data_IF_611850818917
#
_entry.id   IF_611850818917
#
_cell.length_a   1.000
_cell.length_b   1.000
_cell.length_c   1.000
_cell.angle_alpha   90.00
_cell.angle_beta   90.00
_cell.angle_gamma   90.00
#
_symmetry.space_group_name_H-M   'P 1'
#
loop_
_entity.id
_entity.type
_entity.pdbx_description
1 polymer ?
#
# COMPACT_ATOMS: atom_id res chain seq x y z
N UNK A 1 -13.36 0.03 13.96
CA UNK A 1 -11.64 0.43 13.95
C UNK A 1 -11.81 1.69 13.50
N UNK A 2 -11.38 2.85 13.38
CA UNK A 2 -11.10 3.66 11.81
C UNK A 2 -9.68 4.11 11.46
N UNK A 3 -8.76 4.28 10.42
CA UNK A 3 -7.71 4.23 10.10
C UNK A 3 -7.01 4.80 11.14
N UNK A 4 -7.24 5.57 11.84
CA UNK A 4 -5.95 6.12 13.40
C UNK A 4 -6.19 5.28 14.29
N UNK A 5 -7.05 4.59 14.83
CA UNK A 5 -7.00 3.75 15.73
C UNK A 5 -6.48 2.34 14.59
N UNK A 6 -6.48 1.83 13.87
CA UNK A 6 -5.98 0.65 12.92
C UNK A 6 -4.31 0.99 12.93
N UNK A 7 -3.93 2.06 12.89
CA UNK A 7 -2.36 2.18 12.73
C UNK A 7 -2.05 2.40 14.04
N UNK A 8 -2.64 2.77 15.19
CA UNK A 8 -1.96 2.69 16.00
C UNK A 8 -2.05 1.34 16.71
N UNK A 9 -3.21 0.70 16.35
CA UNK A 9 -3.01 -1.01 17.04
C UNK A 9 -2.03 -2.11 16.33
N UNK A 10 -1.48 -1.19 14.97
CA UNK A 10 -0.37 -2.18 14.05
C UNK A 10 0.79 -2.09 15.48
N UNK A 11 0.88 -0.48 15.63
CA UNK A 11 2.04 -0.65 17.25
C UNK A 11 2.24 -1.67 17.73
N UNK A 12 0.88 -2.64 18.45
CA UNK A 12 1.08 -3.10 19.11
C UNK A 12 1.38 -4.70 18.83
N UNK A 13 1.15 -5.28 17.52
CA UNK A 13 1.56 -6.35 16.87
C UNK A 13 3.15 -6.59 16.56
N UNK A 14 3.68 -5.03 16.08
CA UNK A 14 4.90 -5.12 15.93
C UNK A 14 6.19 -5.59 16.43
N UNK A 15 7.04 -6.35 16.22
CA UNK A 15 8.24 -6.23 16.61
C UNK A 15 9.23 -5.38 17.07
N UNK A 16 9.73 -4.86 17.87
CA UNK A 16 10.54 -3.97 18.46
C UNK A 16 11.83 -4.11 17.70
N UNK A 17 12.43 -2.85 16.99
CA UNK A 17 13.48 -3.11 16.98
C UNK A 17 14.60 -1.64 17.37
N UNK A 18 15.77 -2.13 17.62
CA UNK A 18 16.61 -1.07 18.13
C UNK A 18 17.42 0.22 17.06
N UNK A 19 17.38 -0.21 16.10
CA UNK A 19 17.86 0.49 15.06
C UNK A 19 16.67 0.83 14.19
N UNK A 20 16.26 2.17 13.57
CA UNK A 20 15.05 2.72 13.19
C UNK A 20 15.24 2.20 11.63
N UNK A 21 16.59 2.48 10.84
CA UNK A 21 16.83 2.39 9.48
C UNK A 21 16.37 0.93 9.41
N UNK A 22 16.78 -0.34 10.19
CA UNK A 22 16.30 -1.73 10.20
C UNK A 22 15.28 -1.54 10.11
N UNK A 23 14.48 -0.80 10.75
CA UNK A 23 13.04 -1.31 10.87
C UNK A 23 12.62 -0.77 9.69
N UNK A 24 12.39 0.42 9.22
CA UNK A 24 12.38 1.41 7.91
C UNK A 24 12.47 -0.16 6.80
N UNK A 25 13.87 -0.71 6.65
CA UNK A 25 14.01 -1.53 5.61
C UNK A 25 13.21 -2.58 5.65
N UNK A 26 12.90 -3.42 7.45
CA UNK A 26 11.96 -4.44 7.39
C UNK A 26 10.35 -4.46 6.84
N UNK A 27 10.20 -3.08 7.10
CA UNK A 27 8.57 -2.69 6.60
C UNK A 27 8.51 -2.50 5.04
N UNK A 28 9.46 -2.25 4.68
CA UNK A 28 9.69 -1.63 3.04
C UNK A 28 9.74 -2.78 1.92
N UNK A 29 10.82 -4.01 2.93
CA UNK A 29 10.68 -5.45 2.54
C UNK A 29 9.41 -6.10 2.49
N UNK A 30 8.76 -5.69 3.60
CA UNK A 30 7.72 -6.45 4.00
C UNK A 30 6.30 -6.17 2.77
N UNK A 31 6.09 -5.34 2.51
CA UNK A 31 5.16 -4.90 1.36
C UNK A 31 5.37 -4.99 -0.07
N UNK A 32 6.71 -5.56 -0.31
CA UNK A 32 7.56 -6.15 -1.63
C UNK A 32 7.16 -7.54 -1.31
N UNK A 33 7.50 -8.14 -0.24
CA UNK A 33 7.51 -9.93 0.11
C UNK A 33 5.72 -10.06 -0.55
N UNK A 34 5.00 -9.26 0.27
CA UNK A 34 3.40 -9.32 -0.08
C UNK A 34 2.71 -9.15 -1.41
N UNK A 35 3.19 -8.33 -1.88
CA UNK A 35 3.12 -7.75 -3.35
C UNK A 35 3.34 -9.08 -4.42
N UNK A 36 4.71 -9.86 -3.88
CA UNK A 36 5.06 -11.24 -4.55
C UNK A 36 3.81 -12.15 -4.63
N UNK A 37 3.41 -12.48 -2.94
CA UNK A 37 2.11 -13.39 -2.80
C UNK A 37 1.24 -12.95 -3.12
N UNK A 38 0.79 -11.80 -3.54
CA UNK A 38 -0.51 -10.99 -4.32
C UNK A 38 -0.41 -11.52 -5.40
N UNK A 39 0.48 -11.16 -6.23
CA UNK A 39 1.25 -11.60 -7.81
C UNK A 39 1.24 -13.03 -8.14
N UNK A 40 1.85 -13.95 -7.17
CA UNK A 40 1.92 -15.70 -7.36
C UNK A 40 -0.09 -15.85 -7.26
N UNK A 41 -0.59 -15.57 -6.04
CA UNK A 41 -2.37 -15.70 -6.12
C UNK A 41 -2.72 -15.53 -7.22
N UNK A 42 -3.03 -13.70 -7.85
CA UNK A 42 -3.40 -13.50 -8.67
C UNK A 42 -3.46 -14.65 -10.20
N UNK A 43 -1.49 -15.02 -10.33
CA UNK A 43 -1.42 -15.81 -11.16
C UNK A 43 -2.42 -17.27 -11.48
N UNK A 44 -1.94 -17.82 -10.27
CA UNK A 44 -2.83 -19.09 -9.78
C UNK A 44 -4.40 -19.00 -10.38
N UNK A 45 -5.08 -17.87 -9.70
CA UNK A 45 -6.30 -17.89 -10.28
C UNK A 45 -6.51 -17.67 -11.57
N UNK A 46 -5.59 -16.92 -12.30
CA UNK A 46 -6.14 -16.63 -14.00
C UNK A 46 -5.60 -17.88 -14.37
N UNK A 47 -4.42 -18.42 -14.25
CA UNK A 47 -3.78 -18.91 -15.36
C UNK A 47 -4.12 -20.78 -15.14
N UNK A 48 -4.39 -20.89 -13.82
CA UNK A 48 -4.37 -22.43 -13.71
C UNK A 48 -6.02 -22.16 -13.14
N UNK A 49 -6.81 -21.50 -12.76
CA UNK A 49 -8.15 -21.47 -12.47
C UNK A 49 -8.54 -21.98 -11.09
N UNK A 50 -7.77 -21.73 -10.26
CA UNK A 50 -7.86 -22.32 -8.96
C UNK A 50 -8.26 -20.88 -8.21
N UNK A 51 -9.43 -21.52 -8.03
CA UNK A 51 -10.28 -19.99 -6.88
C UNK A 51 -10.04 -20.38 -5.55
N UNK A 52 -9.46 -21.46 -5.17
CA UNK A 52 -9.30 -21.18 -3.96
C UNK A 52 -7.97 -20.68 -3.20
N UNK A 53 -7.36 -20.03 -4.35
CA UNK A 53 -6.44 -18.74 -3.44
C UNK A 53 -7.21 -17.14 -3.50
N UNK A 54 -7.87 -17.13 -3.95
CA UNK A 54 -8.65 -15.56 -3.39
C UNK A 54 -8.66 -15.55 -1.80
N UNK A 55 -8.79 -16.21 -1.35
CA UNK A 55 -8.49 -16.02 0.74
C UNK A 55 -7.22 -15.70 0.70
N UNK A 56 -5.78 -16.50 0.02
CA UNK A 56 -4.62 -15.38 0.09
C UNK A 56 -4.77 -14.53 -0.43
N UNK A 57 -5.11 -13.91 -1.55
CA UNK A 57 -5.17 -12.42 -2.04
C UNK A 57 -5.92 -11.54 -1.19
N UNK A 58 -6.91 -11.98 0.04
CA UNK A 58 -7.52 -10.67 0.28
C UNK A 58 -6.70 -11.02 1.96
N UNK A 59 -5.72 -11.54 2.32
CA UNK A 59 -4.67 -12.28 3.50
C UNK A 59 -3.63 -11.00 3.30
N UNK A 60 -3.18 -11.07 2.20
CA UNK A 60 -1.74 -10.98 2.07
C UNK A 60 -1.63 -9.06 1.42
N UNK A 61 -3.17 -8.55 0.94
CA UNK A 61 -4.14 -7.49 0.76
C UNK A 61 -3.70 -7.07 2.48
N UNK A 62 -4.55 -7.54 3.12
CA UNK A 62 -4.32 -7.17 4.71
C UNK A 62 -3.08 -6.78 4.94
N UNK A 63 -1.73 -7.55 5.02
CA UNK A 63 -0.60 -7.97 5.44
C UNK A 63 0.19 -6.21 4.71
N UNK A 64 -0.12 -5.85 3.41
CA UNK A 64 0.51 -4.86 2.93
C UNK A 64 0.22 -3.60 3.51
N UNK A 65 -1.62 -3.86 4.15
CA UNK A 65 -1.85 -2.33 4.64
C UNK A 65 -1.41 -2.36 6.33
N UNK A 66 -1.01 -3.35 6.60
CA UNK A 66 -0.36 -3.57 8.22
C UNK A 66 1.21 -2.89 8.10
N UNK A 67 2.06 -3.63 7.09
CA UNK A 67 3.52 -2.65 6.80
C UNK A 67 3.13 -1.48 6.12
N UNK A 68 2.14 -0.82 5.50
CA UNK A 68 2.46 0.46 5.07
C UNK A 68 1.71 1.39 6.81
N UNK A 69 1.02 0.87 7.34
CA UNK A 69 0.68 1.12 8.59
C UNK A 69 1.71 1.67 9.82
N UNK A 70 2.44 0.47 9.36
CA UNK A 70 3.97 0.43 10.03
C UNK A 70 5.02 2.06 9.35
N UNK A 71 5.25 1.59 8.28
CA UNK A 71 6.01 2.65 7.64
C UNK A 71 5.41 4.32 7.87
N UNK A 72 3.61 4.19 8.20
CA UNK A 72 3.45 5.18 8.71
C UNK A 72 4.10 5.86 10.02
N UNK A 73 3.72 4.66 10.91
CA UNK A 73 4.28 4.80 12.45
C UNK A 73 6.25 4.86 12.42
N UNK A 74 6.70 4.63 11.64
CA UNK A 74 8.00 4.80 11.79
C UNK A 74 8.58 5.97 11.19
N UNK A 75 7.99 6.58 10.15
CA UNK A 75 8.27 8.33 9.50
C UNK A 75 7.41 9.33 10.39
N UNK A 76 6.40 9.11 11.49
CA UNK A 76 5.64 9.90 11.61
C UNK A 76 4.59 10.43 11.25
N UNK A 77 3.83 10.03 9.48
CA UNK A 77 2.64 10.05 8.95
C UNK A 77 1.60 9.62 9.55
N UNK A 78 0.40 10.37 9.20
CA UNK A 78 -0.77 10.14 9.15
C UNK A 78 -1.32 9.25 7.73
N UNK A 79 -1.85 8.19 8.29
CA UNK A 79 -1.71 7.09 7.46
C UNK A 79 -3.71 7.68 6.76
N UNK A 80 -4.08 8.00 6.97
CA UNK A 80 -5.62 9.13 7.08
C UNK A 80 -5.42 10.00 6.12
N UNK A 81 -4.39 10.70 6.57
CA UNK A 81 -4.28 12.13 5.52
C UNK A 81 -3.30 11.09 4.19
N UNK A 82 -2.54 10.64 4.44
CA UNK A 82 -1.92 9.67 3.25
C UNK A 82 -2.98 9.31 1.97
N UNK A 83 -4.17 8.99 2.85
CA UNK A 83 -5.37 7.90 1.98
C UNK A 83 -6.42 9.05 1.33
N UNK A 84 -6.21 10.23 1.59
CA UNK A 84 -6.95 11.39 1.90
C UNK A 84 -6.02 11.90 -0.11
N UNK A 85 -4.90 12.65 0.36
CA UNK A 85 -4.36 13.20 -0.74
C UNK A 85 -4.31 11.97 -1.77
N UNK A 86 -4.48 10.86 -1.50
CA UNK A 86 -4.04 10.08 -2.49
C UNK A 86 -5.76 10.34 -3.58
N UNK A 87 -7.23 10.19 -2.53
CA UNK A 87 -8.10 10.09 -3.32
C UNK A 87 -7.97 11.79 -4.32
N UNK A 88 -7.44 12.90 -3.32
CA UNK A 88 -7.70 13.78 -3.87
C UNK A 88 -7.03 13.98 -5.60
N UNK A 89 -5.81 13.62 -5.36
CA UNK A 89 -5.40 13.09 -6.65
C UNK A 89 -5.81 12.59 -7.93
N UNK A 90 -6.28 11.40 -7.04
CA UNK A 90 -7.48 10.24 -7.94
C UNK A 90 -8.38 11.03 -8.75
N UNK A 91 -9.16 11.53 -8.11
CA UNK A 91 -9.98 12.73 -8.10
C UNK A 91 -10.18 13.77 -8.97
N UNK A 92 -9.02 14.13 -9.09
CA UNK A 92 -8.13 15.43 -9.75
C UNK A 92 -7.41 14.68 -11.40
N UNK A 93 -7.43 13.10 -10.97
CA UNK A 93 -6.75 12.71 -12.44
C UNK A 93 -7.73 12.20 -13.02
N UNK A 94 -9.52 11.67 -12.78
CA UNK A 94 -9.73 10.86 -13.02
C UNK A 94 -11.64 11.10 -12.78
N UNK A 95 -11.98 12.60 -13.06
CA UNK A 95 -13.04 13.84 -12.50
C UNK A 95 -14.39 13.12 -13.04
N UNK A 96 -14.77 11.89 -14.37
CA UNK A 96 -15.66 11.46 -14.47
C UNK A 96 -15.28 9.60 -14.30
N UNK A 97 -13.91 9.60 -13.72
CA UNK A 97 -13.90 7.70 -13.70
C UNK A 97 -12.65 7.64 -14.43
N UNK A 98 -12.39 6.28 -14.77
CA UNK A 98 -10.94 6.07 -15.52
C UNK A 98 -11.47 6.24 -17.43
N UNK A 99 -10.41 6.81 -17.80
CA UNK A 99 -10.14 6.84 -18.77
C UNK A 99 -8.64 6.54 -19.61
N UNK A 100 -8.79 5.86 -20.69
CA UNK A 100 -6.84 5.57 -21.43
C UNK A 100 -7.00 6.94 -21.03
N UNK A 101 -7.12 7.96 -22.18
CA UNK A 101 -7.01 9.12 -22.09
C UNK A 101 -6.09 10.03 -20.68
N UNK A 102 -6.93 9.83 -19.68
CA UNK A 102 -6.34 10.32 -18.33
C UNK A 102 -5.25 9.43 -17.72
N UNK A 103 -5.21 7.93 -17.79
CA UNK A 103 -4.30 7.12 -17.57
C UNK A 103 -2.96 7.45 -18.04
N UNK A 104 -3.14 7.82 -19.21
CA UNK A 104 -1.62 8.83 -20.43
C UNK A 104 -0.66 9.62 -19.26
N UNK A 105 0.39 9.01 -19.06
CA UNK A 105 1.50 10.11 -18.53
C UNK A 105 1.85 11.20 -19.55
N UNK A 106 1.88 11.12 -20.61
CA UNK A 106 2.39 11.89 -21.99
C UNK A 106 3.78 12.28 -21.53
N UNK A 107 4.38 11.40 -21.21
CA UNK A 107 6.18 12.40 -20.59
C UNK A 107 6.09 12.60 -19.31
N UNK A 108 5.19 13.42 -18.37
CA UNK A 108 5.56 14.14 -17.68
C UNK A 108 5.32 13.32 -16.09
N UNK A 109 6.32 13.08 -15.81
CA UNK A 109 6.88 12.76 -14.40
C UNK A 109 5.93 13.64 -13.05
N UNK A 110 5.27 13.18 -12.51
CA UNK A 110 4.51 13.92 -11.27
C UNK A 110 5.59 13.78 -10.45
N UNK A 111 6.39 14.07 -9.97
CA UNK A 111 7.41 14.18 -9.14
C UNK A 111 7.08 13.68 -7.77
N UNK A 112 7.37 12.62 -7.44
CA UNK A 112 6.89 11.74 -6.17
C UNK A 112 7.43 12.60 -4.79
N UNK A 113 8.23 13.62 -4.82
CA UNK A 113 8.41 14.55 -3.50
C UNK A 113 7.79 15.80 -3.78
N UNK A 114 6.98 16.54 -3.24
CA UNK A 114 6.47 17.98 -2.82
C UNK A 114 7.22 18.80 -3.25
N UNK A 115 6.74 19.59 -4.17
CA UNK A 115 7.32 21.15 -4.84
C UNK A 115 8.88 21.49 -4.82
N UNK A 116 9.22 21.65 -5.83
CA UNK A 116 10.67 22.11 -5.78
C UNK A 116 10.87 23.21 -4.65
#
# INVERSE_FOLDING_TARGET
MNLKEYQEFCKTTAKRFKDKKEELCNWGLGIAGEAGDIASCIKKLIFHKNIAVKDGIKENIGDVFWYAAMICNNLGWDLEEILNENAQKLKARYPAGFTEKNAQRNGTMIKWSGNN
#
